data_IF_677776310558
#
_entry.id   IF_677776310558
#
_cell.length_a   1.000
_cell.length_b   1.000
_cell.length_c   1.000
_cell.angle_alpha   90.00
_cell.angle_beta   90.00
_cell.angle_gamma   90.00
#
_symmetry.space_group_name_H-M   'P 1'
#
loop_
_entity.id
_entity.type
_entity.pdbx_description
1 polymer ?
#
# COMPACT_ATOMS: atom_id res chain seq x y z
N UNK A 1 -17.63 6.88 6.51
CA UNK A 1 -16.61 6.07 5.69
C UNK A 1 -16.57 4.62 6.75
N UNK A 2 -17.04 3.16 5.95
CA UNK A 2 -16.69 2.11 6.58
C UNK A 2 -15.16 1.40 7.27
N UNK A 3 -14.25 1.87 6.12
CA UNK A 3 -12.84 1.88 6.68
C UNK A 3 -12.64 2.50 8.39
N UNK A 4 -13.15 4.03 8.03
CA UNK A 4 -12.27 4.30 9.51
C UNK A 4 -13.27 4.09 10.73
N UNK A 5 -14.59 3.14 10.73
CA UNK A 5 -14.96 2.37 11.88
C UNK A 5 -14.74 1.19 12.01
N UNK A 6 -14.11 0.36 11.07
CA UNK A 6 -13.27 -0.67 11.14
C UNK A 6 -11.80 -0.31 12.07
N UNK A 7 -11.04 0.92 11.34
CA UNK A 7 -9.80 1.18 11.80
C UNK A 7 -10.19 2.27 13.56
N UNK A 8 -11.52 1.56 14.36
CA UNK A 8 -11.58 2.08 15.75
C UNK A 8 -11.95 3.36 15.56
N UNK A 9 -12.49 4.23 14.50
CA UNK A 9 -13.38 5.36 14.89
C UNK A 9 -14.52 5.23 15.47
N UNK A 10 -14.50 6.30 16.72
CA UNK A 10 -15.90 5.51 17.94
C UNK A 10 -16.75 6.34 17.32
N UNK A 11 -18.06 5.80 17.28
CA UNK A 11 -19.55 6.99 17.23
C UNK A 11 -19.78 8.49 17.94
N UNK A 12 -19.95 9.27 17.36
CA UNK A 12 -19.72 10.76 18.15
C UNK A 12 -20.71 10.78 19.58
N UNK A 13 -21.07 9.82 19.79
CA UNK A 13 -21.87 10.26 20.82
C UNK A 13 -21.28 9.77 22.21
N UNK A 14 -20.49 9.29 22.48
CA UNK A 14 -19.62 9.31 23.27
C UNK A 14 -18.40 9.35 23.36
N UNK A 15 -17.91 10.71 24.32
CA UNK A 15 -16.26 10.80 24.37
C UNK A 15 -15.38 9.45 25.39
N UNK A 16 -15.78 7.46 25.35
CA UNK A 16 -14.72 7.17 25.82
C UNK A 16 -13.80 6.63 25.31
N UNK A 17 -12.94 6.82 25.66
CA UNK A 17 -12.00 5.76 24.95
C UNK A 17 -11.47 4.56 25.20
N UNK A 18 -12.86 3.85 25.61
CA UNK A 18 -13.54 2.79 26.71
C UNK A 18 -13.37 1.48 24.88
N UNK A 19 -14.10 2.61 23.77
CA UNK A 19 -15.28 1.68 22.83
C UNK A 19 -13.68 1.74 22.11
N UNK A 20 -13.09 1.85 22.02
CA UNK A 20 -11.59 1.90 20.79
C UNK A 20 -10.62 0.63 20.87
N UNK A 21 -11.86 -0.44 19.93
CA UNK A 21 -10.75 -1.71 19.71
C UNK A 21 -9.63 -1.17 19.14
N UNK A 22 -8.31 -1.62 20.39
CA UNK A 22 -7.16 -1.71 19.78
C UNK A 22 -6.31 -3.13 19.24
N UNK A 23 -7.24 -3.76 18.99
CA UNK A 23 -6.66 -4.97 18.54
C UNK A 23 -6.78 -5.21 16.77
N UNK A 24 -5.75 -5.69 16.35
CA UNK A 24 -6.10 -6.24 14.85
C UNK A 24 -6.49 -7.21 14.77
N UNK A 25 -7.94 -7.41 13.85
CA UNK A 25 -8.74 -8.10 14.01
C UNK A 25 -8.78 -8.83 12.57
N UNK A 26 -9.22 -10.15 11.81
CA UNK A 26 -9.39 -10.77 10.62
C UNK A 26 -9.88 -9.40 9.90
N UNK A 27 -11.06 -9.08 10.66
CA UNK A 27 -12.03 -7.81 9.65
C UNK A 27 -10.85 -6.74 9.26
N UNK A 28 -10.30 -6.24 10.06
CA UNK A 28 -9.26 -4.71 9.48
C UNK A 28 -8.62 -5.18 8.64
N UNK A 29 -7.55 -6.52 8.50
CA UNK A 29 -7.04 -7.18 7.56
C UNK A 29 -7.94 -7.17 5.77
N UNK A 30 -8.89 -7.91 6.13
CA UNK A 30 -10.01 -8.06 5.22
C UNK A 30 -10.56 -6.84 4.27
N UNK A 31 -10.46 -5.68 4.82
CA UNK A 31 -10.88 -4.52 4.56
C UNK A 31 -9.89 -3.71 3.80
N UNK A 32 -8.71 -4.11 4.12
CA UNK A 32 -7.24 -3.51 3.81
C UNK A 32 -6.83 -4.02 2.27
N UNK A 33 -6.81 -5.43 2.34
CA UNK A 33 -6.58 -6.02 1.32
C UNK A 33 -7.90 -5.94 0.10
N UNK A 34 -8.97 -6.23 0.60
CA UNK A 34 -10.11 -6.15 -0.52
C UNK A 34 -11.19 -5.08 -0.31
N UNK A 35 -10.90 -4.56 0.74
CA UNK A 35 -11.95 -3.19 0.59
C UNK A 35 -11.50 -1.79 -0.46
N UNK A 36 -12.99 -1.13 -1.40
CA UNK A 36 -12.81 -0.19 -2.28
C UNK A 36 -11.78 0.60 -2.20
N UNK A 37 -11.75 1.15 -1.22
CA UNK A 37 -10.89 2.53 -0.39
C UNK A 37 -9.44 2.55 -0.68
N UNK A 38 -8.72 1.64 -0.38
CA UNK A 38 -6.98 1.79 -0.54
C UNK A 38 -6.75 1.00 -2.38
N UNK A 39 -8.16 -0.24 -2.54
CA UNK A 39 -7.63 -0.60 -3.93
C UNK A 39 -8.15 1.03 -5.23
N UNK A 40 -9.42 1.45 -4.39
CA UNK A 40 -8.97 2.74 -5.41
C UNK A 40 -8.14 4.00 -5.09
N UNK A 41 -7.57 3.67 -3.70
CA UNK A 41 -6.38 5.06 -3.93
C UNK A 41 -5.21 3.95 -4.76
N UNK A 42 -4.54 3.33 -4.78
CA UNK A 42 -3.83 2.03 -5.43
C UNK A 42 -4.27 2.11 -7.07
N UNK A 43 -5.01 2.02 -7.75
CA UNK A 43 -6.03 2.41 -8.88
C UNK A 43 -5.77 3.46 -9.24
N UNK A 44 -5.50 5.04 -8.81
CA UNK A 44 -6.08 6.11 -9.07
C UNK A 44 -4.77 6.52 -10.20
N UNK A 45 -5.45 7.36 -11.04
CA UNK A 45 -4.91 7.69 -12.26
C UNK A 45 -3.70 8.67 -11.83
N UNK A 46 -3.87 9.54 -10.66
CA UNK A 46 -2.69 10.00 -10.06
C UNK A 46 -2.00 9.67 -9.08
N UNK A 47 -1.84 8.11 -9.24
CA UNK A 47 -0.81 7.71 -8.24
C UNK A 47 0.65 8.01 -8.31
N UNK A 48 1.13 8.03 -7.51
CA UNK A 48 2.76 8.06 -7.43
C UNK A 48 3.31 7.77 -8.40
N UNK A 49 3.07 6.55 -8.63
CA UNK A 49 3.61 5.24 -9.70
C UNK A 49 3.55 5.94 -11.24
N UNK A 50 2.54 6.02 -10.77
CA UNK A 50 1.81 6.33 -12.46
C UNK A 50 2.36 8.08 -13.00
N UNK A 51 2.44 8.61 -12.09
CA UNK A 51 3.15 9.56 -12.07
C UNK A 51 4.55 10.11 -12.38
N UNK A 52 5.36 9.08 -11.79
CA UNK A 52 6.90 9.16 -12.28
C UNK A 52 7.10 8.13 -13.21
N UNK A 53 6.08 7.36 -13.84
CA UNK A 53 6.07 6.48 -15.32
C UNK A 53 6.17 7.84 -15.96
N UNK A 54 5.09 8.59 -16.19
CA UNK A 54 4.80 9.62 -16.94
C UNK A 54 5.88 10.96 -17.21
N UNK A 55 6.46 11.29 -16.29
CA UNK A 55 7.74 11.56 -15.85
C UNK A 55 9.26 10.94 -16.58
N UNK A 56 9.43 9.58 -16.79
CA UNK A 56 9.82 8.90 -17.56
C UNK A 56 10.96 8.16 -16.75
N UNK A 57 10.94 8.33 -15.21
CA UNK A 57 11.06 7.17 -14.62
C UNK A 57 11.94 5.67 -14.60
N UNK A 58 13.13 5.55 -13.71
CA UNK A 58 13.18 4.10 -14.36
C UNK A 58 12.42 2.67 -13.68
N UNK A 59 12.59 1.84 -13.51
CA UNK A 59 12.13 0.89 -12.92
C UNK A 59 12.17 0.81 -11.53
N UNK A 60 13.52 1.08 -11.46
CA UNK A 60 14.81 1.14 -10.48
C UNK A 60 13.99 1.80 -9.18
N UNK A 61 14.12 2.92 -10.10
CA UNK A 61 14.24 4.29 -8.92
C UNK A 61 12.69 4.61 -8.72
N UNK A 62 11.42 4.14 -9.44
CA UNK A 62 9.85 4.10 -9.23
C UNK A 62 10.47 2.80 -7.75
N UNK A 63 10.41 1.85 -7.58
CA UNK A 63 10.84 0.44 -6.82
C UNK A 63 11.29 1.10 -5.56
N UNK A 64 12.62 1.99 -5.23
CA UNK A 64 13.22 2.78 -3.97
C UNK A 64 12.54 3.76 -3.79
N UNK A 65 11.73 4.42 -4.47
CA UNK A 65 10.49 5.84 -3.99
C UNK A 65 9.20 5.09 -3.49
N UNK A 66 8.86 3.95 -4.01
CA UNK A 66 7.89 3.54 -3.15
C UNK A 66 8.32 2.87 -1.52
N UNK A 67 9.23 1.89 -1.67
CA UNK A 67 9.51 1.06 -0.53
C UNK A 67 10.28 2.23 0.49
N UNK A 68 10.58 3.28 -0.07
CA UNK A 68 11.05 4.86 0.99
C UNK A 68 9.82 5.06 1.26
N UNK A 69 8.82 5.89 0.36
CA UNK A 69 7.46 6.15 1.20
C UNK A 69 6.89 4.93 1.81
N UNK A 70 6.75 4.22 1.77
CA UNK A 70 6.22 2.92 3.03
C UNK A 70 7.09 2.46 4.01
N UNK A 71 8.09 2.67 4.38
CA UNK A 71 8.99 1.79 5.41
C UNK A 71 10.15 3.12 5.57
N UNK A 72 10.18 4.27 5.49
CA UNK A 72 11.08 5.08 5.39
C UNK A 72 12.93 4.40 5.63
N UNK A 73 13.18 3.68 4.53
CA UNK A 73 14.58 2.89 4.44
C UNK A 73 14.59 2.72 2.73
N UNK A 74 15.81 2.78 2.53
CA UNK A 74 16.02 2.12 1.14
C UNK A 74 15.63 0.30 1.18
N UNK A 75 15.29 0.23 -0.20
CA UNK A 75 15.15 -1.54 -0.37
C UNK A 75 16.10 -2.09 -0.36
N UNK A 76 15.89 -3.09 0.37
CA UNK A 76 17.28 -4.71 0.34
C UNK A 76 17.15 -4.93 -0.94
N UNK A 77 18.45 -5.36 -1.40
CA UNK A 77 18.86 -6.31 -2.69
C UNK A 77 17.81 -7.52 -3.25
N UNK A 78 17.27 -7.85 -2.27
CA UNK A 78 16.06 -9.48 -2.44
C UNK A 78 14.90 -8.50 -2.84
N UNK A 79 14.41 -7.24 -1.90
CA UNK A 79 13.56 -6.53 -2.73
C UNK A 79 13.45 -6.02 -3.81
N UNK A 80 14.21 -5.11 -4.40
CA UNK A 80 14.81 -4.90 -5.30
C UNK A 80 14.47 -5.84 -6.33
N UNK A 81 15.40 -7.14 -6.35
CA UNK A 81 15.67 -8.19 -7.24
C UNK A 81 14.17 -8.56 -7.44
N UNK A 82 13.39 -8.52 -6.52
CA UNK A 82 11.93 -9.71 -6.81
C UNK A 82 11.18 -8.18 -7.27
N UNK A 83 10.98 -7.05 -7.10
CA UNK A 83 10.20 -6.33 -7.77
C UNK A 83 10.53 -6.40 -9.22
N UNK A 84 11.86 -5.66 -9.10
CA UNK A 84 12.33 -6.04 -11.07
C UNK A 84 11.76 -6.88 -11.65
N UNK A 85 11.93 -7.98 -11.14
CA UNK A 85 11.72 -9.45 -11.70
C UNK A 85 9.97 -9.41 -12.10
N UNK A 86 9.09 -9.06 -11.28
CA UNK A 86 7.67 -8.75 -11.28
C UNK A 86 7.94 -7.91 -12.38
N UNK A 87 7.65 -6.93 -12.54
CA UNK A 87 7.91 -6.03 -13.68
C UNK A 87 8.18 -6.40 -14.95
N UNK A 88 9.48 -7.39 -14.87
CA UNK A 88 9.92 -7.58 -16.14
C UNK A 88 8.92 -8.88 -16.92
N UNK A 89 8.29 -9.51 -16.13
CA UNK A 89 7.04 -10.45 -16.16
C UNK A 89 5.97 -9.77 -17.11
N UNK A 90 5.85 -8.30 -17.00
CA UNK A 90 4.98 -7.33 -17.68
C UNK A 90 5.33 -6.19 -18.34
N UNK A 91 5.81 -6.79 -19.33
CA UNK A 91 6.77 -5.34 -20.44
C UNK A 91 5.69 -4.82 -20.95
N UNK A 92 3.94 -5.09 -21.35
CA UNK A 92 2.75 -4.20 -21.74
C UNK A 92 2.01 -3.49 -20.92
N UNK A 93 2.45 -3.97 -19.45
CA UNK A 93 1.56 -3.32 -18.66
C UNK A 93 2.42 -3.22 -17.55
N UNK A 94 3.80 -1.96 -17.66
CA UNK A 94 4.10 -1.82 -16.58
C UNK A 94 3.74 -0.73 -15.29
N UNK A 95 2.48 -0.08 -15.54
CA UNK A 95 1.43 0.35 -14.38
C UNK A 95 0.96 -0.46 -13.72
N UNK A 96 0.40 -1.65 -14.30
CA UNK A 96 -0.22 -2.81 -13.65
C UNK A 96 0.69 -3.56 -12.80
N UNK A 97 2.22 -4.11 -13.16
CA UNK A 97 3.15 -3.71 -12.61
C UNK A 97 3.67 -3.26 -11.45
N UNK A 98 3.53 -2.30 -11.22
CA UNK A 98 4.03 -1.43 -10.42
C UNK A 98 2.93 -0.64 -9.22
N UNK A 99 1.26 -0.89 -9.66
CA UNK A 99 0.23 -1.11 -8.99
C UNK A 99 0.15 -2.67 -7.82
N UNK A 100 0.58 -3.61 -8.91
CA UNK A 100 0.77 -4.89 -7.54
C UNK A 100 1.39 -4.95 -6.61
N UNK A 101 2.92 -4.32 -6.97
CA UNK A 101 4.20 -3.87 -6.18
C UNK A 101 3.48 -2.92 -4.98
N UNK A 102 3.07 -2.00 -5.27
CA UNK A 102 2.13 -1.00 -4.15
C UNK A 102 1.63 -1.52 -3.33
N UNK A 103 0.31 -2.24 -4.13
CA UNK A 103 -0.50 -2.83 -3.10
C UNK A 103 -0.29 -4.11 -2.54
N UNK A 104 1.33 -5.02 -2.76
CA UNK A 104 2.00 -5.82 -1.98
C UNK A 104 2.93 -5.46 -0.92
N UNK A 105 3.24 -4.22 -0.98
CA UNK A 105 3.48 -3.31 0.36
C UNK A 105 2.87 -2.85 1.14
N UNK A 106 1.24 -2.63 0.72
CA UNK A 106 0.58 -1.71 1.50
C UNK A 106 0.01 -2.76 1.86
N UNK A 107 0.27 -4.27 2.17
CA UNK A 107 -0.82 -5.34 2.39
C UNK A 107 0.76 -6.25 3.31
N UNK A 108 1.83 -5.72 2.88
CA UNK A 108 2.42 -6.66 3.83
C UNK A 108 3.22 -6.53 5.54
N UNK A 109 3.38 -7.32 5.59
CA UNK A 109 3.73 -7.44 7.69
C UNK A 109 4.35 -6.51 7.93
N UNK A 110 5.42 -5.98 7.30
CA UNK A 110 5.94 -4.99 7.94
C UNK A 110 5.50 -4.13 7.64
N UNK A 111 4.76 -3.29 6.59
CA UNK A 111 3.85 -2.32 6.87
C UNK A 111 2.73 -1.91 7.81
N UNK A 112 2.19 -3.21 8.07
CA UNK A 112 0.97 -3.07 9.22
C UNK A 112 1.01 -3.38 9.91
N UNK A 113 2.32 -4.21 10.60
CA UNK A 113 3.33 -3.95 12.47
C UNK A 113 4.63 -3.77 12.66
N UNK A 114 5.44 -3.37 11.54
CA UNK A 114 6.13 -2.61 12.05
C UNK A 114 6.23 -1.01 12.03
N UNK A 115 6.07 0.01 12.91
CA UNK A 115 5.97 0.69 13.53
C UNK A 115 6.23 1.19 14.88
#
# INVERSE_FOLDING_TARGET
PVFLRVFGKPKRETSCDCERDSGSNLTQFLVLANGGLVNGKVAHAKNRFRLQIAKGWSDTRIVEDLILAAYNRLPTDQEMKTALAHVAQRPKNREEAHEDIQWAILNSKEFLFQH
#
